data_IF_064033047616
#
_entry.id   IF_064033047616
#
_cell.length_a   1.000
_cell.length_b   1.000
_cell.length_c   1.000
_cell.angle_alpha   90.00
_cell.angle_beta   90.00
_cell.angle_gamma   90.00
#
_symmetry.space_group_name_H-M   'P 1'
#
loop_
_entity.id
_entity.type
_entity.pdbx_description
1 polymer ?
#
# COMPACT_ATOMS: atom_id res chain seq x y z
N UNK A 1 -24.69 12.20 -4.28
CA UNK A 1 -23.64 11.56 -3.02
C UNK A 1 -22.26 11.20 -4.08
N UNK A 2 -21.24 11.41 -3.22
CA UNK A 2 -20.01 11.21 -4.28
C UNK A 2 -19.81 9.69 -3.90
N UNK A 3 -19.24 8.86 -4.81
CA UNK A 3 -18.84 7.31 -4.72
C UNK A 3 -17.99 7.10 -3.39
N UNK A 4 -18.03 6.04 -2.72
CA UNK A 4 -16.85 5.68 -1.77
C UNK A 4 -15.75 4.73 -2.16
N UNK A 5 -16.70 3.56 -3.02
CA UNK A 5 -15.63 2.84 -3.89
C UNK A 5 -15.67 3.02 -5.20
N UNK A 6 -14.08 2.42 -5.76
CA UNK A 6 -14.36 2.77 -7.19
C UNK A 6 -14.32 1.78 -8.10
N UNK A 7 -14.28 0.56 -7.78
CA UNK A 7 -14.11 -0.94 -8.48
C UNK A 7 -14.55 -1.02 -9.93
N UNK A 8 -15.64 -0.24 -10.34
CA UNK A 8 -16.30 0.11 -11.65
C UNK A 8 -15.53 0.42 -12.51
N UNK A 9 -14.56 1.95 -11.88
CA UNK A 9 -14.11 2.75 -12.42
C UNK A 9 -12.26 2.21 -12.90
N UNK A 10 -12.07 1.46 -11.88
CA UNK A 10 -10.78 0.70 -11.96
C UNK A 10 -10.75 -0.43 -12.91
N UNK A 11 -11.85 -1.21 -13.00
CA UNK A 11 -12.25 -2.22 -13.81
C UNK A 11 -12.07 -2.14 -15.46
N UNK A 12 -12.16 -0.42 -15.66
CA UNK A 12 -11.63 -0.05 -16.99
C UNK A 12 -10.67 0.36 -17.55
N UNK A 13 -9.94 0.07 -16.53
CA UNK A 13 -8.13 0.37 -16.79
C UNK A 13 -7.61 -1.20 -16.87
N UNK A 14 -6.92 -1.72 -18.09
CA UNK A 14 -6.34 -2.48 -18.20
C UNK A 14 -5.48 -3.18 -17.28
N UNK A 15 -4.80 -2.37 -16.45
CA UNK A 15 -3.88 -2.88 -15.90
C UNK A 15 -4.78 -3.78 -13.97
N UNK A 16 -5.58 -2.82 -13.96
CA UNK A 16 -6.16 -3.46 -12.77
C UNK A 16 -7.44 -4.56 -13.06
N UNK A 17 -7.74 -4.48 -14.30
CA UNK A 17 -8.93 -5.67 -14.79
C UNK A 17 -7.30 -7.24 -14.91
N UNK A 18 -6.37 -6.68 -15.44
CA UNK A 18 -4.89 -8.04 -15.56
C UNK A 18 -4.86 -8.35 -14.38
N UNK A 19 -4.62 -7.48 -13.27
CA UNK A 19 -4.29 -8.15 -12.10
C UNK A 19 -5.72 -9.00 -11.07
N UNK A 20 -7.28 -8.22 -11.36
CA UNK A 20 -7.96 -9.18 -11.06
C UNK A 20 -8.06 -10.19 -11.74
N UNK A 21 -8.13 -10.45 -13.08
CA UNK A 21 -7.93 -12.06 -14.09
C UNK A 21 -6.77 -12.36 -13.39
N UNK A 22 -5.99 -12.23 -13.53
CA UNK A 22 -4.58 -13.26 -12.59
C UNK A 22 -4.27 -13.88 -11.79
N UNK A 23 -5.12 -12.94 -10.24
CA UNK A 23 -4.58 -13.04 -9.25
C UNK A 23 -4.34 -14.25 -8.80
N UNK A 24 -4.45 -15.40 -9.16
CA UNK A 24 -3.89 -16.67 -9.01
C UNK A 24 -2.22 -17.14 -9.43
N UNK A 25 -1.66 -16.22 -10.04
CA UNK A 25 -0.21 -16.80 -10.71
C UNK A 25 0.56 -15.49 -9.87
N UNK A 26 -0.25 -14.14 -9.74
CA UNK A 26 0.46 -13.39 -8.47
C UNK A 26 0.43 -13.82 -7.66
N UNK A 27 -0.45 -13.98 -7.19
CA UNK A 27 -0.34 -14.23 -5.19
C UNK A 27 0.17 -15.15 -4.82
N UNK A 28 1.24 -16.14 -5.74
CA UNK A 28 2.41 -17.26 -5.17
C UNK A 28 4.09 -16.43 -5.00
N UNK A 29 3.83 -15.18 -6.41
CA UNK A 29 5.02 -15.09 -6.13
C UNK A 29 5.05 -13.80 -5.31
N UNK A 30 3.73 -12.67 -5.15
CA UNK A 30 4.12 -11.80 -3.79
C UNK A 30 4.20 -12.64 -2.62
N UNK A 31 3.75 -13.93 -2.11
CA UNK A 31 3.62 -14.73 -1.19
C UNK A 31 5.20 -14.72 -0.80
N UNK A 32 5.61 -15.61 -1.95
CA UNK A 32 7.43 -15.92 -1.81
C UNK A 32 8.22 -14.44 -1.69
N UNK A 33 8.15 -13.69 -2.19
CA UNK A 33 8.93 -12.26 -1.95
C UNK A 33 8.70 -12.32 -0.06
N UNK A 34 7.50 -11.77 -0.18
CA UNK A 34 7.21 -11.40 1.45
C UNK A 34 7.64 -12.56 2.01
N UNK A 35 7.78 -13.87 1.88
CA UNK A 35 8.37 -14.50 2.66
C UNK A 35 10.19 -14.42 3.12
N UNK A 36 10.73 -14.07 1.35
CA UNK A 36 11.84 -14.27 1.36
C UNK A 36 12.71 -12.92 1.72
N UNK A 37 11.62 -12.03 2.15
CA UNK A 37 12.32 -10.51 2.26
C UNK A 37 11.45 -9.92 3.74
N UNK A 38 11.13 -11.24 4.43
CA UNK A 38 10.17 -10.68 5.99
C UNK A 38 10.98 -9.85 6.92
N UNK A 39 12.41 -9.74 6.64
CA UNK A 39 13.42 -8.48 7.52
C UNK A 39 12.99 -7.66 6.71
N UNK A 40 12.83 -7.20 5.71
CA UNK A 40 12.05 -5.87 5.45
C UNK A 40 10.97 -5.10 6.03
N UNK A 41 9.96 -6.22 6.71
CA UNK A 41 9.04 -5.73 7.46
C UNK A 41 9.42 -5.17 8.51
N UNK A 42 10.28 -5.36 9.33
CA UNK A 42 10.87 -5.34 10.50
C UNK A 42 11.36 -4.27 10.45
N UNK A 43 12.64 -3.68 9.49
CA UNK A 43 13.10 -2.60 9.46
C UNK A 43 12.29 -1.20 9.27
N UNK A 44 11.30 -1.76 8.37
CA UNK A 44 10.38 -0.42 7.70
C UNK A 44 9.34 -0.59 8.59
N UNK A 45 9.28 -0.05 9.56
CA UNK A 45 8.33 0.23 11.20
C UNK A 45 7.76 1.93 11.14
N UNK A 46 6.28 2.00 10.00
CA UNK A 46 5.73 3.08 10.18
C UNK A 46 5.60 3.62 11.62
N UNK A 47 5.73 5.00 11.68
CA UNK A 47 5.70 5.98 12.94
C UNK A 47 4.56 5.51 13.19
N UNK A 48 4.17 5.23 14.44
CA UNK A 48 2.69 5.01 15.30
C UNK A 48 2.25 6.52 15.23
N UNK A 49 2.85 7.66 15.31
CA UNK A 49 2.15 8.70 15.76
C UNK A 49 3.12 9.40 14.41
N UNK A 50 1.35 10.78 14.12
CA UNK A 50 1.05 11.43 12.68
C UNK A 50 0.83 12.46 13.55
N UNK A 51 1.11 13.78 13.14
CA UNK A 51 0.89 15.14 13.28
C UNK A 51 -0.61 15.12 12.32
N UNK A 52 -1.50 15.05 13.22
CA UNK A 52 -3.08 15.78 12.87
C UNK A 52 -3.11 17.15 12.95
N UNK A 53 -3.72 17.97 11.85
CA UNK A 53 -3.33 19.61 11.68
C UNK A 53 -4.66 20.06 12.48
N UNK A 54 -5.39 19.07 13.18
CA UNK A 54 -6.60 19.74 14.02
C UNK A 54 -6.26 19.01 15.19
N UNK A 55 -5.54 17.89 15.75
CA UNK A 55 -5.45 17.03 16.97
C UNK A 55 -4.54 17.46 17.77
N UNK A 56 -2.88 17.90 16.62
CA UNK A 56 -1.64 17.63 16.96
C UNK A 56 -1.07 16.15 16.50
N UNK A 57 -0.56 15.82 17.90
CA UNK A 57 0.31 14.80 17.93
C UNK A 57 -0.66 13.09 18.38
N UNK A 58 -1.37 12.24 16.89
CA UNK A 58 -2.25 11.12 17.50
C UNK A 58 -1.58 10.22 16.95
N UNK A 59 -1.80 8.74 17.78
CA UNK A 59 -1.81 7.65 17.39
C UNK A 59 -2.55 7.10 16.01
N UNK A 60 -2.02 6.89 14.94
CA UNK A 60 -2.68 6.30 13.76
C UNK A 60 -2.33 4.78 13.55
N UNK A 61 -2.03 3.97 14.63
CA UNK A 61 -1.70 2.68 14.54
C UNK A 61 -1.38 2.08 16.17
N UNK A 62 -2.54 0.83 16.16
CA UNK A 62 -1.78 -0.24 17.53
C UNK A 62 -2.09 -1.82 17.12
N UNK A 63 -1.01 -2.15 17.65
CA UNK A 63 -1.17 -3.70 17.01
C UNK A 63 0.92 -4.11 16.33
N UNK A 64 0.08 -4.52 15.26
CA UNK A 64 1.34 -4.86 14.41
C UNK A 64 0.97 -4.99 13.10
N UNK A 65 1.01 -3.67 12.06
CA UNK A 65 1.41 -2.83 10.84
C UNK A 65 2.41 -2.93 10.64
N UNK A 66 2.79 -3.84 9.61
CA UNK A 66 4.15 -3.79 8.54
C UNK A 66 4.00 -3.57 7.51
N UNK A 67 5.37 -2.62 6.73
CA UNK A 67 5.21 -2.07 5.26
C UNK A 67 6.18 -2.82 5.00
N UNK A 68 6.11 -3.21 3.25
CA UNK A 68 7.55 -3.17 2.43
C UNK A 68 6.52 -2.88 1.18
N UNK A 69 7.71 -1.04 1.60
CA UNK A 69 7.41 -0.11 0.02
C UNK A 69 8.04 -0.62 -0.81
N UNK A 70 7.16 0.10 -2.04
CA UNK A 70 7.87 -0.60 -3.61
C UNK A 70 8.22 1.50 -3.88
N UNK A 71 9.44 1.51 -4.12
CA UNK A 71 9.55 2.45 -5.31
C UNK A 71 9.37 1.76 -6.90
N UNK A 72 9.45 2.34 -7.52
CA UNK A 72 8.68 1.66 -8.98
C UNK A 72 9.84 2.78 -10.16
N UNK A 73 10.41 3.68 -9.39
CA UNK A 73 11.00 3.95 -9.96
C UNK A 73 13.19 4.15 -9.67
N UNK A 74 13.96 4.87 -10.65
CA UNK A 74 15.59 4.59 -10.34
C UNK A 74 15.87 5.37 -8.99
N UNK A 75 15.12 6.74 -8.67
CA UNK A 75 14.66 7.28 -7.66
C UNK A 75 13.89 7.39 -6.45
N UNK A 76 13.75 6.01 -6.03
CA UNK A 76 13.28 5.08 -4.75
C UNK A 76 12.02 5.55 -4.70
N UNK A 77 11.66 6.36 -5.54
CA UNK A 77 9.52 6.57 -5.44
C UNK A 77 9.14 6.81 -6.92
N UNK A 78 7.97 7.02 -6.52
CA UNK A 78 7.54 7.09 -7.91
C UNK A 78 7.35 8.05 -8.40
N UNK A 79 7.91 8.58 -9.07
CA UNK A 79 7.63 9.60 -9.97
C UNK A 79 7.68 9.38 -10.83
N UNK A 80 6.36 9.37 -11.72
CA UNK A 80 6.26 8.99 -13.15
C UNK A 80 7.18 9.64 -14.10
N UNK A 81 6.94 11.24 -13.84
CA UNK A 81 7.08 12.19 -14.85
C UNK A 81 8.20 12.99 -14.28
N UNK A 82 9.60 12.54 -13.54
CA UNK A 82 10.73 13.46 -13.41
C UNK A 82 10.63 14.52 -12.22
N UNK A 83 9.09 14.54 -12.03
CA UNK A 83 9.16 16.32 -11.00
C UNK A 83 8.35 15.51 -9.55
N UNK A 84 9.85 14.77 -9.17
CA UNK A 84 9.91 14.62 -7.49
C UNK A 84 9.81 15.45 -6.84
N UNK A 85 9.31 16.28 -6.34
CA UNK A 85 9.54 17.05 -4.99
C UNK A 85 10.37 16.39 -4.21
N UNK A 86 11.22 16.87 -3.01
CA UNK A 86 11.80 16.63 -2.18
C UNK A 86 11.29 16.98 -1.09
N UNK A 87 9.83 17.44 -0.85
CA UNK A 87 9.01 17.61 0.11
C UNK A 87 8.33 15.89 0.30
N UNK A 88 8.03 15.23 -0.69
CA UNK A 88 7.45 14.06 -0.69
C UNK A 88 8.43 12.77 -0.40
N UNK A 89 9.60 12.88 -0.64
CA UNK A 89 10.72 11.65 -0.68
C UNK A 89 10.84 11.93 1.17
N UNK A 90 11.19 13.79 1.95
CA UNK A 90 11.60 13.58 2.85
C UNK A 90 9.97 13.61 4.19
N UNK A 91 8.75 13.40 3.68
CA UNK A 91 7.31 12.68 4.08
C UNK A 91 7.75 11.46 3.99
N UNK A 92 8.12 10.70 3.13
CA UNK A 92 8.35 9.00 2.90
C UNK A 92 9.14 8.70 3.96
N UNK A 93 10.42 9.08 3.77
CA UNK A 93 11.39 8.60 4.91
C UNK A 93 11.00 8.92 6.61
N UNK A 94 10.60 10.49 6.73
CA UNK A 94 9.70 10.25 8.05
C UNK A 94 8.95 9.73 8.62
N UNK A 95 8.10 9.23 7.44
CA UNK A 95 6.69 8.09 7.97
C UNK A 95 7.50 6.76 8.00
N UNK A 96 8.54 6.07 7.36
CA UNK A 96 9.58 5.07 7.95
C UNK A 96 10.21 5.03 8.89
N UNK A 97 10.41 6.34 9.28
CA UNK A 97 12.03 6.46 10.54
C UNK A 97 13.34 6.27 9.77
N UNK A 98 13.38 7.14 8.59
CA UNK A 98 14.68 6.05 7.40
C UNK A 98 15.18 7.28 6.98
N UNK A 99 16.38 7.75 6.96
CA UNK A 99 17.67 8.60 6.37
C UNK A 99 17.08 8.86 4.77
N UNK A 100 17.10 10.00 3.94
CA UNK A 100 16.81 9.74 2.70
C UNK A 100 17.79 9.11 2.18
N UNK A 101 19.40 8.83 2.65
CA UNK A 101 20.38 8.38 1.75
C UNK A 101 20.08 6.65 2.32
N UNK A 102 19.81 6.10 3.24
CA UNK A 102 19.23 4.87 3.13
C UNK A 102 18.08 4.64 2.40
N UNK A 103 17.31 5.15 2.22
CA UNK A 103 16.09 5.53 1.28
C UNK A 103 16.17 5.48 -0.04
N UNK A 104 17.65 5.89 -0.32
CA UNK A 104 17.83 5.84 -2.01
C UNK A 104 18.91 4.70 -2.30
N UNK A 105 19.30 4.17 -1.36
CA UNK A 105 20.38 2.80 -1.53
C UNK A 105 19.60 1.76 -1.17
N UNK A 106 18.39 1.75 -0.44
CA UNK A 106 17.61 0.12 -0.24
C UNK A 106 16.51 0.44 -1.12
N UNK A 107 15.72 1.33 -1.70
CA UNK A 107 14.74 1.35 -2.88
C UNK A 107 14.92 0.85 -3.75
N UNK A 108 16.02 1.20 -4.28
CA UNK A 108 16.47 0.59 -6.02
C UNK A 108 16.52 -1.20 -5.89
N UNK A 109 17.24 -1.66 -4.59
CA UNK A 109 17.67 -3.18 -4.08
C UNK A 109 16.00 -3.36 -3.78
N UNK A 110 15.24 -3.16 -3.52
CA UNK A 110 13.94 -3.43 -3.08
C UNK A 110 12.94 -3.87 -4.52
N UNK A 111 13.19 -2.73 -5.07
CA UNK A 111 12.25 -2.62 -6.19
C UNK A 111 13.03 -3.81 -7.05
N UNK A 112 13.93 -3.81 -7.69
CA UNK A 112 14.93 -5.17 -8.56
C UNK A 112 14.39 -6.12 -7.76
N UNK A 113 14.89 -6.66 -6.47
CA UNK A 113 14.60 -8.04 -6.08
C UNK A 113 12.97 -7.92 -6.49
N UNK A 114 11.80 -7.41 -6.25
CA UNK A 114 10.83 -7.27 -6.14
C UNK A 114 10.55 -7.89 -7.77
N UNK A 115 10.58 -6.31 -8.72
CA UNK A 115 10.64 -7.18 -9.74
C UNK A 115 11.15 -8.57 -10.73
N UNK A 116 12.11 -9.02 -10.35
CA UNK A 116 12.69 -10.48 -10.13
C UNK A 116 11.72 -11.56 -9.76
N UNK A 117 11.70 -11.61 -8.42
CA UNK A 117 10.57 -12.48 -7.60
C UNK A 117 9.24 -12.52 -8.39
N UNK A 118 8.73 -11.37 -8.85
CA UNK A 118 7.60 -10.97 -8.82
C UNK A 118 7.00 -10.84 -10.12
N UNK A 119 7.69 -11.58 -11.51
CA UNK A 119 7.77 -10.56 -12.76
C UNK A 119 6.46 -10.44 -13.39
N UNK A 120 5.55 -11.51 -13.61
CA UNK A 120 3.84 -11.00 -13.33
C UNK A 120 3.40 -9.86 -13.03
N UNK A 121 3.73 -9.80 -11.63
CA UNK A 121 3.06 -8.46 -10.64
C UNK A 121 3.79 -7.33 -11.41
N UNK A 122 5.01 -7.16 -12.15
CA UNK A 122 5.53 -5.82 -12.10
C UNK A 122 5.23 -5.95 -13.31
N UNK A 123 5.39 -6.46 -14.18
CA UNK A 123 4.40 -6.71 -15.77
C UNK A 123 2.80 -5.93 -15.69
N UNK A 124 2.44 -6.30 -14.88
CA UNK A 124 1.15 -5.57 -14.65
C UNK A 124 1.52 -4.07 -14.20
N UNK A 125 2.48 -3.61 -13.27
CA UNK A 125 2.53 -2.63 -12.49
C UNK A 125 3.26 -1.28 -13.34
N UNK A 126 4.12 -2.24 -14.35
CA UNK A 126 4.93 -1.26 -15.43
C UNK A 126 3.92 -1.19 -16.23
N UNK A 127 2.39 -1.47 -16.67
CA UNK A 127 1.87 -1.17 -17.77
C UNK A 127 1.79 0.63 -17.75
N UNK A 128 1.76 0.93 -18.87
CA UNK A 128 1.79 2.50 -19.31
C UNK A 128 1.07 3.36 -18.74
N UNK A 129 -0.14 2.63 -18.35
CA UNK A 129 -1.10 3.65 -17.73
C UNK A 129 -1.15 3.56 -15.73
N UNK A 130 -0.38 2.57 -15.51
CA UNK A 130 0.19 2.45 -14.16
C UNK A 130 1.04 3.26 -14.11
N UNK A 131 2.15 3.03 -15.03
CA UNK A 131 3.65 3.98 -14.80
C UNK A 131 2.77 5.19 -14.32
N UNK A 132 1.68 5.88 -15.81
CA UNK A 132 1.65 7.31 -15.51
C UNK A 132 0.54 7.79 -14.07
N UNK A 133 0.37 6.89 -13.41
CA UNK A 133 -0.97 7.04 -12.70
C UNK A 133 -0.58 6.46 -10.93
N UNK A 134 0.68 5.53 -11.05
CA UNK A 134 0.95 5.21 -10.02
C UNK A 134 1.95 5.90 -8.87
N UNK A 135 1.36 6.52 -7.73
CA UNK A 135 2.27 7.44 -6.74
C UNK A 135 3.15 6.39 -5.82
N UNK A 136 2.65 5.61 -5.76
CA UNK A 136 3.68 4.75 -4.73
C UNK A 136 2.88 3.00 -4.54
N UNK A 137 3.59 1.93 -4.45
CA UNK A 137 3.33 0.46 -3.91
C UNK A 137 3.44 0.15 -2.78
N UNK A 138 3.06 -0.55 -2.31
CA UNK A 138 3.27 -0.81 -1.02
C UNK A 138 2.66 -2.23 -1.16
N UNK A 139 3.68 -3.39 0.04
CA UNK A 139 2.95 -4.73 0.07
C UNK A 139 2.63 -4.31 1.94
N UNK A 140 1.34 -4.75 2.50
CA UNK A 140 1.23 -4.26 3.86
C UNK A 140 0.08 -5.55 4.45
N UNK A 141 1.37 -5.59 5.95
CA UNK A 141 0.70 -6.91 6.39
C UNK A 141 0.11 -6.32 8.00
N UNK A 142 -1.30 -6.48 7.95
CA UNK A 142 -1.94 -6.15 9.13
C UNK A 142 -2.07 -7.70 9.96
N UNK A 143 -1.58 -7.76 10.91
CA UNK A 143 -2.11 -8.79 11.91
C UNK A 143 -2.73 -9.17 12.72
N UNK A 144 -3.23 -9.86 13.49
CA UNK A 144 -4.86 -9.76 14.21
C UNK A 144 -4.43 -9.04 15.53
N UNK A 145 -5.64 -8.40 16.31
CA UNK A 145 -5.76 -7.37 17.00
C UNK A 145 -5.01 -5.81 16.56
N UNK A 146 -4.78 -5.89 15.76
CA UNK A 146 -4.55 -4.58 14.94
C UNK A 146 -5.55 -3.91 14.64
N UNK A 147 -5.50 -2.31 15.23
CA UNK A 147 -6.18 -1.14 14.91
C UNK A 147 -5.65 -0.01 14.09
N UNK A 148 -5.76 0.43 12.68
CA UNK A 148 -5.06 1.95 12.02
C UNK A 148 -6.52 3.02 12.56
N UNK A 149 -6.74 3.66 13.27
CA UNK A 149 -7.65 4.60 13.95
C UNK A 149 -7.88 5.28 12.69
N UNK A 150 -8.87 6.21 12.90
CA UNK A 150 -9.61 7.08 12.36
C UNK A 150 -8.96 8.37 11.47
N UNK A 151 -8.26 8.43 10.37
CA UNK A 151 -7.51 9.29 9.69
C UNK A 151 -7.88 9.66 8.71
N UNK A 152 -7.27 10.27 7.60
CA UNK A 152 -7.38 11.11 6.20
C UNK A 152 -6.19 11.42 5.76
N UNK A 153 -5.87 10.71 5.05
CA UNK A 153 -4.62 10.95 4.08
C UNK A 153 -4.66 11.99 3.92
N UNK A 154 -3.05 12.64 3.42
CA UNK A 154 -2.45 13.80 3.29
C UNK A 154 -3.11 14.47 1.07
N UNK A 155 -3.11 12.96 0.61
CA UNK A 155 -2.99 12.96 -0.82
C UNK A 155 -4.01 13.13 -1.53
N UNK A 156 -4.73 14.39 -1.89
CA UNK A 156 -5.79 13.96 -3.18
C UNK A 156 -5.66 12.90 -4.62
N UNK A 157 -5.56 11.57 -3.86
CA UNK A 157 -4.91 10.13 -4.54
C UNK A 157 -5.84 9.02 -4.18
N UNK A 158 -6.21 8.21 -5.04
CA UNK A 158 -6.76 7.02 -4.92
C UNK A 158 -5.91 5.69 -4.35
N UNK A 159 -6.47 5.54 -3.21
CA UNK A 159 -5.96 4.41 -2.45
C UNK A 159 -6.26 2.84 -2.86
N UNK A 160 -5.70 2.11 -3.84
CA UNK A 160 -5.69 0.76 -4.29
C UNK A 160 -5.39 -0.12 -3.55
N UNK A 161 -6.67 -1.27 -3.33
CA UNK A 161 -5.90 -2.24 -2.60
C UNK A 161 -6.19 -3.58 -3.72
N UNK A 162 -5.26 -4.53 -3.57
CA UNK A 162 -5.10 -5.89 -4.13
C UNK A 162 -4.81 -6.88 -2.86
N UNK A 163 -5.84 -7.19 -2.29
CA UNK A 163 -6.13 -8.32 -1.81
C UNK A 163 -5.18 -9.62 -1.80
N UNK A 164 -4.27 -9.93 -0.83
CA UNK A 164 -3.26 -11.43 -0.93
C UNK A 164 -3.72 -12.86 -0.37
N UNK A 165 -3.79 -11.69 0.91
CA UNK A 165 -4.87 -12.53 1.99
C UNK A 165 -5.31 -12.57 2.94
N UNK A 166 -6.21 -12.67 2.97
CA UNK A 166 -7.53 -12.20 4.01
C UNK A 166 -8.15 -12.85 5.06
N UNK A 167 -8.74 -12.41 6.23
CA UNK A 167 -9.23 -13.13 6.78
C UNK A 167 -10.58 -12.18 7.35
N UNK A 168 -11.78 -12.92 7.50
CA UNK A 168 -12.98 -12.63 7.78
C UNK A 168 -13.30 -11.38 9.20
N UNK A 169 -12.52 -11.68 10.25
CA UNK A 169 -12.06 -10.38 11.16
C UNK A 169 -11.48 -9.41 10.62
N UNK A 170 -10.78 -9.26 9.31
CA UNK A 170 -10.28 -7.69 8.47
C UNK A 170 -11.34 -7.32 8.06
N UNK A 171 -11.52 -5.68 8.31
CA UNK A 171 -12.08 -4.82 7.39
C UNK A 171 -11.76 -3.61 7.60
N UNK A 172 -12.40 -2.84 6.69
CA UNK A 172 -11.78 -1.59 6.57
C UNK A 172 -13.21 -0.18 6.03
N UNK A 173 -12.65 0.49 7.21
CA UNK A 173 -14.69 1.06 6.98
C UNK A 173 -13.67 2.87 6.31
N UNK A 174 -14.30 3.26 5.35
CA UNK A 174 -14.27 4.58 4.24
C UNK A 174 -15.64 5.02 4.44
N UNK A 175 -15.80 6.57 5.24
CA UNK A 175 -16.40 7.29 5.35
C UNK A 175 -18.49 6.58 6.38
N UNK A 176 -18.00 5.66 6.93
CA UNK A 176 -18.46 4.95 7.72
C UNK A 176 -19.28 4.13 7.41
N UNK A 177 -18.69 3.43 6.30
CA UNK A 177 -19.06 2.10 5.45
C UNK A 177 -17.55 0.80 5.22
N UNK A 178 -17.96 -0.04 5.91
CA UNK A 178 -17.42 -1.31 6.42
C UNK A 178 -17.09 -1.75 5.14
N UNK A 179 -15.83 -2.26 4.72
CA UNK A 179 -15.81 -3.32 3.39
C UNK A 179 -14.88 -4.15 4.66
N UNK A 180 -15.03 -5.45 4.08
CA UNK A 180 -13.69 -6.79 3.87
C UNK A 180 -13.08 -6.43 3.04
N UNK A 181 -12.04 -7.44 2.67
CA UNK A 181 -11.07 -7.94 1.91
C UNK A 181 -11.32 -9.10 1.24
N UNK A 182 -11.19 -9.49 -0.14
CA UNK A 182 -11.20 -10.40 -1.09
C UNK A 182 -10.57 -10.57 -1.38
N UNK A 183 -9.52 -11.75 -1.42
CA UNK A 183 -8.50 -12.30 -2.42
C UNK A 183 -8.95 -12.24 -3.87
N UNK A 184 -7.70 -11.21 -4.36
CA UNK A 184 -7.32 -11.24 -5.73
C UNK A 184 -8.36 -10.27 -6.44
N UNK A 185 -9.08 -9.39 -5.26
CA UNK A 185 -10.08 -8.41 -5.86
C UNK A 185 -9.51 -6.83 -5.94
N UNK A 186 -9.82 -5.81 -6.62
CA UNK A 186 -9.17 -4.59 -6.77
C UNK A 186 -10.18 -3.78 -6.53
N UNK A 187 -10.12 -2.60 -5.49
CA UNK A 187 -11.07 -1.94 -5.38
C UNK A 187 -10.22 -0.72 -4.73
N UNK A 188 -10.80 0.77 -4.64
CA UNK A 188 -9.96 1.72 -4.08
C UNK A 188 -11.18 2.49 -3.45
N UNK A 189 -10.79 3.94 -3.05
CA UNK A 189 -11.09 4.55 -2.47
C UNK A 189 -10.33 6.18 -1.93
N UNK A 190 -10.98 7.08 -1.96
CA UNK A 190 -10.29 8.68 -1.51
C UNK A 190 -9.61 8.37 -0.49
N UNK A 191 -8.18 8.68 -0.51
CA UNK A 191 -7.42 8.68 0.56
C UNK A 191 -7.78 10.37 1.39
N UNK A 192 -8.04 11.12 0.96
CA UNK A 192 -8.67 12.18 1.74
C UNK A 192 -9.79 11.83 2.63
N UNK A 193 -10.92 10.99 2.26
CA UNK A 193 -12.31 9.73 2.57
C UNK A 193 -11.60 9.77 4.41
N UNK A 194 -12.26 10.16 5.17
CA UNK A 194 -12.02 9.81 6.86
C UNK A 194 -12.26 7.85 6.31
N UNK A 195 -11.05 7.32 6.83
CA UNK A 195 -10.95 5.66 6.79
C UNK A 195 -10.19 5.11 7.90
N UNK A 196 -10.63 4.41 8.50
CA UNK A 196 -9.85 3.26 9.58
C UNK A 196 -9.82 1.85 9.27
N UNK A 197 -8.86 0.93 9.72
CA UNK A 197 -9.51 -0.70 9.62
C UNK A 197 -9.07 -1.00 10.69
N UNK A 198 -9.56 -2.27 11.42
CA UNK A 198 -9.27 -3.13 12.37
C UNK A 198 -8.83 -5.15 11.70
N UNK A 199 -8.62 -5.08 12.81
CA UNK A 199 -8.56 -6.45 12.21
C UNK A 199 -8.80 -7.71 13.54
N UNK A 200 -9.51 -8.22 13.50
CA UNK A 200 -9.95 -9.11 14.74
C UNK A 200 -10.16 -10.51 14.68
N UNK A 201 -9.69 -10.95 13.22
CA UNK A 201 -9.32 -12.23 13.06
C UNK A 201 -8.08 -12.71 13.55
N UNK A 202 -8.00 -14.09 12.86
CA UNK A 202 -7.09 -15.26 13.27
C UNK A 202 -5.50 -15.09 12.64
N UNK A 203 -5.57 -14.77 11.50
CA UNK A 203 -4.18 -14.88 10.21
C UNK A 203 -4.13 -13.16 10.12
N UNK A 204 -2.67 -13.73 9.25
CA UNK A 204 -2.43 -12.28 8.77
C UNK A 204 -3.06 -11.57 7.86
N UNK A 205 -3.77 -10.27 7.37
CA UNK A 205 -4.35 -9.81 6.09
C UNK A 205 -2.78 -9.45 5.64
N UNK A 206 -2.49 -9.68 3.90
CA UNK A 206 -1.51 -8.89 3.57
C UNK A 206 -2.18 -8.41 2.16
#
# INVERSE_FOLDING_TARGET
MRKIWYEDRLGHLSSFRNLKQNYKEIIPEVLSFVKDNEYLMDQWVMDKWVEDRNLGRVQLWDGNWRVIPFPINEVGCTAINGDYQLSEMVSFAKLFNITLEEMSELGPKITESFMRCCPKTAQYLEEDILKKLLKSATISRLSPGTKINPHRGDIDSLRVHFPVVTDDGAWLSVRGRKRTWEVGDVFGFHDNDKHWAQHNGTRDRI
#
